data_IF_853334982570
#
_entry.id   IF_853334982570
#
_cell.length_a   1.000
_cell.length_b   1.000
_cell.length_c   1.000
_cell.angle_alpha   90.00
_cell.angle_beta   90.00
_cell.angle_gamma   90.00
#
_symmetry.space_group_name_H-M   'P 1'
#
loop_
_entity.id
_entity.type
_entity.pdbx_description
1 polymer ?
#
# COMPACT_ATOMS: atom_id res chain seq x y z
N UNK A 1 -8.82 36.57 -44.35
CA UNK A 1 -9.06 37.17 -42.99
C UNK A 1 -9.53 36.34 -41.59
N UNK A 2 -10.46 35.73 -42.12
CA UNK A 2 -11.57 34.99 -41.39
C UNK A 2 -11.16 33.29 -40.75
N UNK A 3 -10.31 32.32 -41.96
CA UNK A 3 -9.46 31.56 -42.13
C UNK A 3 -8.29 31.28 -40.70
N UNK A 4 -7.48 32.25 -40.68
CA UNK A 4 -6.63 32.30 -39.68
C UNK A 4 -6.95 32.30 -38.62
N UNK A 5 -7.83 32.55 -38.17
CA UNK A 5 -8.71 33.12 -36.53
C UNK A 5 -9.19 31.96 -36.41
N UNK A 6 -9.74 31.27 -36.97
CA UNK A 6 -10.27 29.74 -37.13
C UNK A 6 -9.15 28.34 -36.72
N UNK A 7 -7.92 28.76 -37.18
CA UNK A 7 -7.23 27.81 -37.09
C UNK A 7 -6.55 28.24 -35.85
N UNK A 8 -6.50 29.37 -35.79
CA UNK A 8 -5.32 30.12 -34.29
C UNK A 8 -6.41 29.65 -32.72
N UNK A 9 -7.88 29.48 -33.15
CA UNK A 9 -8.51 29.04 -32.10
C UNK A 9 -8.69 27.70 -31.94
N UNK A 10 -8.82 27.16 -33.09
CA UNK A 10 -8.46 25.29 -32.96
C UNK A 10 -7.31 24.95 -32.88
N UNK A 11 -6.26 25.82 -32.60
CA UNK A 11 -4.74 25.56 -32.20
C UNK A 11 -4.83 25.48 -30.46
N UNK A 12 -5.48 26.59 -29.81
CA UNK A 12 -5.64 26.91 -28.51
C UNK A 12 -5.84 26.33 -28.18
N UNK A 13 -7.57 25.71 -28.51
CA UNK A 13 -8.37 24.16 -27.99
C UNK A 13 -7.49 22.96 -28.05
N UNK A 14 -6.74 22.64 -29.08
CA UNK A 14 -6.27 21.56 -28.78
C UNK A 14 -5.10 21.46 -27.31
N UNK A 15 -4.52 22.53 -27.28
CA UNK A 15 -3.60 23.01 -26.38
C UNK A 15 -4.21 22.77 -25.05
N UNK A 16 -5.09 23.21 -25.08
CA UNK A 16 -6.16 22.84 -23.74
C UNK A 16 -6.24 21.62 -23.12
N UNK A 17 -6.26 20.57 -23.98
CA UNK A 17 -6.53 19.18 -23.98
C UNK A 17 -5.60 18.69 -23.32
N UNK A 18 -4.65 19.12 -22.88
CA UNK A 18 -2.95 17.70 -22.77
C UNK A 18 -3.12 18.22 -20.99
N UNK A 19 -4.35 18.69 -20.29
CA UNK A 19 -3.93 18.25 -18.59
C UNK A 19 -5.11 17.05 -19.12
N UNK A 20 -4.24 16.24 -19.00
CA UNK A 20 -4.39 14.80 -18.13
C UNK A 20 -4.06 14.35 -17.06
N UNK A 21 -5.14 14.79 -16.49
CA UNK A 21 -5.07 14.78 -14.77
C UNK A 21 -4.51 13.49 -14.44
N UNK A 22 -3.41 13.06 -14.04
CA UNK A 22 -3.02 11.73 -13.33
C UNK A 22 -3.71 11.37 -12.13
N UNK A 23 -5.02 10.98 -11.85
CA UNK A 23 -5.47 10.44 -10.92
C UNK A 23 -5.08 9.27 -10.08
N UNK A 24 -4.76 9.15 -9.00
CA UNK A 24 -4.10 8.21 -8.28
C UNK A 24 -5.12 7.31 -7.73
N UNK A 25 -4.90 6.10 -8.39
CA UNK A 25 -5.63 4.56 -7.82
C UNK A 25 -5.54 4.36 -6.33
N UNK A 26 -7.09 5.06 -5.46
CA UNK A 26 -7.14 4.44 -4.68
C UNK A 26 -8.32 3.31 -4.41
N UNK A 27 -8.07 2.58 -3.26
CA UNK A 27 -8.33 1.39 -2.79
C UNK A 27 -9.23 1.58 -1.46
N UNK A 28 -10.91 1.42 -1.05
CA UNK A 28 -10.97 1.27 0.26
C UNK A 28 -10.62 -0.18 0.75
N UNK A 29 -10.06 0.38 2.43
CA UNK A 29 -9.66 -0.97 2.52
C UNK A 29 -9.75 -1.01 3.86
N UNK A 30 -9.80 -1.73 5.24
CA UNK A 30 -9.71 -2.34 6.64
C UNK A 30 -8.69 -2.66 6.72
N UNK A 31 -8.18 -2.17 7.59
CA UNK A 31 -6.43 -2.68 8.19
C UNK A 31 -6.34 -2.76 9.77
N UNK A 32 -5.82 -3.69 10.21
CA UNK A 32 -5.44 -3.97 11.18
C UNK A 32 -3.99 -3.69 11.45
N UNK A 33 -3.18 -2.77 12.10
CA UNK A 33 -1.53 -2.78 11.58
C UNK A 33 -1.12 -3.42 13.72
N UNK A 34 -0.74 -4.00 14.19
CA UNK A 34 -0.58 -4.44 15.50
C UNK A 34 0.78 -4.61 15.22
N UNK A 35 2.09 -4.15 16.17
CA UNK A 35 2.81 -4.15 16.79
C UNK A 35 3.35 -3.77 17.98
N UNK A 36 4.77 -3.88 18.50
CA UNK A 36 4.86 -3.11 20.21
C UNK A 36 4.18 -1.58 19.98
N UNK A 37 4.41 -1.25 18.89
CA UNK A 37 4.58 0.72 19.10
C UNK A 37 3.31 1.13 18.33
N UNK A 38 2.72 0.23 17.45
CA UNK A 38 1.69 0.53 16.22
C UNK A 38 -0.06 -0.07 16.71
N UNK A 39 -1.12 0.09 17.47
CA UNK A 39 -1.95 -0.49 17.55
C UNK A 39 -2.94 0.04 16.53
N UNK A 40 -3.66 -0.43 15.58
CA UNK A 40 -4.77 0.02 14.58
C UNK A 40 -5.17 -0.61 13.95
N UNK A 41 -6.76 -0.09 13.82
CA UNK A 41 -7.81 -1.67 13.69
C UNK A 41 -8.82 -0.48 12.98
N UNK A 42 -8.81 -0.04 11.55
CA UNK A 42 -9.77 0.85 11.05
C UNK A 42 -10.07 0.81 9.88
N UNK A 43 -10.82 1.11 9.35
CA UNK A 43 -10.87 1.91 7.55
C UNK A 43 -10.17 3.33 6.96
N UNK A 44 -9.41 2.70 6.14
CA UNK A 44 -8.82 3.30 5.16
C UNK A 44 -8.93 3.88 4.02
N UNK A 45 -8.01 4.14 3.07
CA UNK A 45 -7.18 4.21 1.60
C UNK A 45 -5.67 2.95 1.58
N UNK A 46 -5.93 2.64 0.38
CA UNK A 46 -4.68 2.35 0.13
C UNK A 46 -4.24 3.14 -1.16
N UNK A 47 -3.63 3.91 -1.27
CA UNK A 47 -3.35 4.79 -2.90
C UNK A 47 -2.07 4.34 -3.35
N UNK A 48 -2.30 4.04 -4.88
CA UNK A 48 -1.45 4.02 -5.76
C UNK A 48 -0.67 4.82 -6.43
N UNK A 49 0.17 5.49 -6.41
CA UNK A 49 1.14 6.28 -7.60
C UNK A 49 2.55 5.87 -8.62
N UNK A 50 2.92 6.35 -9.40
CA UNK A 50 3.62 6.46 -9.64
C UNK A 50 5.25 6.26 -8.79
N UNK A 51 5.42 4.76 -8.58
CA UNK A 51 6.95 5.09 -7.65
C UNK A 51 6.88 4.84 -5.81
N UNK A 52 5.12 5.20 -5.61
CA UNK A 52 4.60 5.00 -4.43
C UNK A 52 3.28 4.11 -3.58
N UNK A 53 3.17 3.86 -2.62
CA UNK A 53 2.03 3.04 -2.32
C UNK A 53 1.62 4.07 -0.80
N UNK A 54 0.55 4.75 -0.47
CA UNK A 54 0.40 5.49 0.60
C UNK A 54 -1.00 4.48 1.58
N UNK A 55 -1.07 4.07 2.74
CA UNK A 55 -2.03 3.95 3.48
C UNK A 55 -2.18 5.13 4.33
N UNK A 56 -3.82 5.18 4.59
CA UNK A 56 -4.20 6.37 5.26
C UNK A 56 -5.38 5.51 5.90
N UNK A 57 -5.41 5.56 7.13
CA UNK A 57 -6.47 5.51 8.22
C UNK A 57 -6.94 6.85 8.75
N UNK A 58 -8.00 6.56 9.06
CA UNK A 58 -8.66 7.58 9.18
C UNK A 58 -9.64 7.22 10.76
N UNK A 59 -9.10 7.85 11.41
CA UNK A 59 -10.04 7.85 12.98
C UNK A 59 -10.55 8.84 13.19
N UNK A 60 -11.91 9.27 13.76
CA UNK A 60 -12.66 10.05 14.01
C UNK A 60 -12.01 10.90 15.48
N UNK A 61 -11.80 12.36 15.14
CA UNK A 61 -11.64 12.71 16.08
C UNK A 61 -10.01 12.92 16.60
N UNK A 62 -9.18 12.05 15.19
CA UNK A 62 -7.67 12.10 15.64
C UNK A 62 -7.05 12.82 14.33
N UNK A 63 -5.92 12.64 14.12
CA UNK A 63 -4.79 13.10 13.01
C UNK A 63 -5.28 11.40 12.25
N UNK A 64 -5.15 11.83 10.77
CA UNK A 64 -4.92 10.34 10.17
C UNK A 64 -3.83 9.94 10.28
N UNK A 65 -3.59 8.64 9.97
CA UNK A 65 -2.54 7.77 10.76
C UNK A 65 -1.74 7.43 9.42
N UNK A 66 -0.48 7.56 8.53
CA UNK A 66 -0.42 7.36 7.20
C UNK A 66 1.11 6.13 7.41
N UNK A 67 1.11 5.57 6.52
CA UNK A 67 2.61 4.99 6.01
C UNK A 67 2.43 5.10 4.48
N UNK A 68 3.72 5.65 4.16
CA UNK A 68 3.89 6.05 2.95
C UNK A 68 5.33 5.33 2.74
N UNK A 69 5.13 3.91 1.80
CA UNK A 69 6.50 3.46 0.96
C UNK A 69 6.83 4.26 -0.39
N UNK A 70 7.75 4.84 -0.56
CA UNK A 70 8.40 5.35 -1.92
C UNK A 70 9.61 5.13 -1.92
N UNK A 71 10.44 4.77 -2.75
CA UNK A 71 11.77 3.81 -3.34
C UNK A 71 12.45 3.68 -2.13
N UNK A 72 13.45 4.08 -1.33
CA UNK A 72 14.31 3.26 -0.41
C UNK A 72 13.67 4.08 0.61
N UNK A 73 12.38 4.57 0.99
CA UNK A 73 12.38 5.02 2.39
C UNK A 73 10.43 4.80 3.12
N UNK A 74 10.16 4.79 4.20
CA UNK A 74 9.37 4.36 4.49
C UNK A 74 8.88 5.55 5.54
N UNK A 75 7.89 6.26 5.29
CA UNK A 75 7.39 7.66 6.50
C UNK A 75 5.92 7.23 6.82
N UNK A 76 6.34 7.31 8.58
CA UNK A 76 4.96 6.95 9.61
C UNK A 76 4.83 8.61 9.76
N UNK A 77 3.73 8.77 9.37
CA UNK A 77 2.98 10.30 9.86
C UNK A 77 3.96 11.13 9.44
N UNK A 78 4.19 11.17 8.77
CA UNK A 78 5.45 12.25 7.53
C UNK A 78 6.70 12.02 8.19
N UNK A 79 6.94 11.05 9.22
CA UNK A 79 8.05 11.14 9.76
C UNK A 79 9.35 9.88 8.80
N UNK A 80 10.25 10.34 7.88
CA UNK A 80 10.64 9.28 7.12
C UNK A 80 12.00 8.57 8.07
N UNK A 81 12.06 7.42 7.29
CA UNK A 81 13.56 7.07 8.02
C UNK A 81 13.78 6.02 6.22
N UNK A 82 14.91 5.22 6.14
CA UNK A 82 15.54 4.36 5.62
C UNK A 82 14.70 2.91 5.79
N UNK A 83 14.41 2.54 4.68
CA UNK A 83 13.33 1.17 4.28
C UNK A 83 14.01 0.45 5.26
N UNK A 84 15.41 -0.10 5.19
CA UNK A 84 16.33 -0.80 5.70
C UNK A 84 15.78 -0.57 7.35
N UNK A 85 15.92 0.69 7.62
CA UNK A 85 15.68 0.35 8.89
C UNK A 85 14.67 0.63 9.89
N UNK A 86 13.18 0.67 9.18
CA UNK A 86 12.37 0.65 9.80
C UNK A 86 11.67 -0.41 9.46
N UNK A 87 12.26 -1.74 8.33
CA UNK A 87 11.82 -2.98 8.53
C UNK A 87 12.93 -3.90 9.42
N UNK A 88 14.15 -3.17 9.69
CA UNK A 88 14.94 -4.18 10.59
C UNK A 88 14.29 -3.58 11.80
N UNK A 89 13.81 -2.51 12.43
CA UNK A 89 13.09 -2.25 13.94
C UNK A 89 11.64 -3.15 14.14
N UNK A 90 11.01 -3.45 13.23
CA UNK A 90 10.02 -4.41 13.12
C UNK A 90 10.64 -6.41 13.40
N UNK A 91 11.57 -6.60 12.62
CA UNK A 91 12.07 -7.99 12.75
C UNK A 91 13.43 -7.73 11.44
N UNK A 92 14.80 -8.53 12.28
CA UNK A 92 15.94 -8.05 11.27
C UNK A 92 16.11 -8.55 10.52
N UNK A 93 15.04 -10.19 10.23
CA UNK A 93 14.86 -11.08 9.27
C UNK A 93 13.80 -10.63 8.43
N UNK A 94 13.09 -9.63 8.31
CA UNK A 94 12.38 -9.00 7.45
C UNK A 94 13.28 -8.45 6.17
N UNK A 95 12.90 -9.22 4.89
CA UNK A 95 13.48 -9.03 3.69
C UNK A 95 13.46 -7.04 3.54
N UNK A 96 14.03 -6.02 3.19
CA UNK A 96 13.95 -4.84 2.72
C UNK A 96 13.19 -4.48 1.77
N UNK A 97 12.43 -5.28 0.84
CA UNK A 97 10.86 -5.18 0.27
C UNK A 97 9.44 -5.49 1.03
N UNK A 98 9.16 -5.85 2.24
CA UNK A 98 8.86 -6.81 3.06
C UNK A 98 7.48 -5.79 2.90
N UNK A 99 7.16 -5.24 2.76
CA UNK A 99 5.81 -3.94 2.63
C UNK A 99 5.53 -4.03 1.29
N UNK A 100 6.51 -4.19 0.23
CA UNK A 100 6.28 -4.04 -1.24
C UNK A 100 5.72 -5.46 -1.26
N UNK A 101 6.10 -6.28 -0.78
CA UNK A 101 5.78 -7.78 -1.37
C UNK A 101 4.50 -7.82 -0.41
N UNK A 102 4.07 -7.51 0.97
CA UNK A 102 2.56 -7.54 1.48
C UNK A 102 1.64 -6.46 0.61
N UNK A 103 1.60 -5.25 0.26
CA UNK A 103 0.96 -4.53 -0.59
C UNK A 103 0.22 -4.92 -2.34
N UNK A 104 1.54 -5.71 -2.61
CA UNK A 104 1.48 -6.61 -3.94
C UNK A 104 0.75 -7.86 -3.98
N UNK A 105 0.22 -8.22 -2.53
CA UNK A 105 -0.16 -9.88 -2.74
C UNK A 105 0.92 -10.70 -2.65
N UNK A 106 2.28 -10.71 -3.22
CA UNK A 106 3.24 -11.79 -3.31
C UNK A 106 3.91 -12.31 -2.28
N UNK A 107 4.07 -13.64 -2.64
CA UNK A 107 5.04 -14.18 -1.73
C UNK A 107 6.26 -13.75 -1.44
N UNK A 108 6.26 -13.95 0.19
CA UNK A 108 7.52 -13.32 0.88
C UNK A 108 8.78 -15.13 0.98
N UNK A 109 9.50 -14.71 0.46
CA UNK A 109 10.86 -15.55 0.08
C UNK A 109 11.45 -16.51 1.24
N UNK A 110 11.83 -15.57 2.42
CA UNK A 110 12.40 -16.09 3.40
C UNK A 110 11.59 -17.21 4.51
N UNK A 111 9.87 -17.25 4.00
CA UNK A 111 9.14 -17.99 4.39
C UNK A 111 9.12 -19.37 3.95
N UNK A 112 9.48 -19.65 2.58
CA UNK A 112 9.29 -21.10 2.00
C UNK A 112 8.44 -20.99 0.98
N UNK A 113 7.79 -22.70 1.23
CA UNK A 113 7.02 -23.03 0.58
C UNK A 113 5.74 -22.61 0.63
N UNK A 114 5.24 -22.17 -0.64
CA UNK A 114 4.28 -21.61 -1.34
C UNK A 114 3.32 -22.64 -1.29
N UNK A 115 2.17 -22.87 -0.20
CA UNK A 115 1.03 -24.14 -0.72
C UNK A 115 -0.36 -23.07 -1.13
N UNK A 116 -0.22 -23.22 -2.40
CA UNK A 116 -2.10 -22.66 -3.21
C UNK A 116 -2.87 -23.03 -2.75
N UNK A 117 -3.95 -22.28 -3.01
CA UNK A 117 -5.24 -22.26 -2.67
C UNK A 117 -6.44 -21.77 -3.64
N UNK A 118 -7.74 -21.83 -3.42
CA UNK A 118 -8.55 -21.78 -4.76
C UNK A 118 -8.27 -20.17 -4.75
N UNK A 119 -8.17 -19.25 -4.61
CA UNK A 119 -7.62 -17.50 -4.54
C UNK A 119 -6.68 -16.95 -4.05
N UNK A 120 -5.85 -17.97 -4.01
CA UNK A 120 -4.59 -17.64 -3.34
C UNK A 120 -3.60 -17.88 -2.89
N UNK A 121 -2.66 -17.82 -1.49
CA UNK A 121 -1.58 -18.72 -1.31
C UNK A 121 -1.00 -18.51 0.18
N UNK A 122 -0.53 -19.59 0.99
CA UNK A 122 -0.80 -19.55 2.35
C UNK A 122 0.95 -20.10 2.02
N UNK A 123 1.72 -19.30 3.41
CA UNK A 123 3.31 -19.65 3.61
C UNK A 123 3.17 -19.89 5.28
N UNK A 124 3.44 -20.71 5.47
CA UNK A 124 3.66 -20.87 6.85
C UNK A 124 5.26 -21.69 7.03
N UNK A 125 6.00 -21.17 8.07
CA UNK A 125 7.13 -21.51 8.83
C UNK A 125 7.65 -20.36 9.87
N UNK A 126 7.15 -21.72 10.94
CA UNK A 126 7.82 -21.49 12.61
C UNK A 126 7.07 -20.77 12.99
N UNK A 127 7.20 -19.44 13.41
CA UNK A 127 5.97 -18.28 14.27
C UNK A 127 5.27 -17.39 12.94
N UNK A 128 5.75 -17.46 11.74
CA UNK A 128 5.00 -17.20 10.82
C UNK A 128 4.06 -17.63 10.36
N UNK A 129 2.85 -17.08 9.66
CA UNK A 129 1.53 -17.79 8.84
C UNK A 129 1.51 -15.95 7.76
N UNK A 130 1.15 -16.50 6.70
CA UNK A 130 1.39 -15.61 5.73
C UNK A 130 0.51 -15.73 5.16
N UNK A 131 -1.06 -15.50 4.89
CA UNK A 131 -1.88 -15.97 4.20
C UNK A 131 -2.48 -14.64 3.31
N UNK A 132 -2.51 -15.15 1.76
CA UNK A 132 -3.35 -13.90 0.98
C UNK A 132 -4.22 -14.83 0.18
N UNK A 133 -5.09 -14.21 -0.27
CA UNK A 133 -6.35 -14.24 -0.91
C UNK A 133 -6.84 -12.78 -2.06
N UNK A 134 -7.15 -12.66 -2.95
CA UNK A 134 -8.08 -11.94 -4.08
C UNK A 134 -8.31 -10.88 -2.93
N UNK A 135 -9.24 -10.64 -2.32
CA UNK A 135 -9.46 -9.23 -1.43
C UNK A 135 -8.57 -9.16 0.13
N UNK A 136 -7.85 -10.15 0.47
CA UNK A 136 -7.33 -10.21 2.02
C UNK A 136 -5.96 -10.53 2.11
N UNK A 137 -5.09 -9.82 2.74
CA UNK A 137 -3.48 -10.00 3.28
C UNK A 137 -3.65 -10.29 4.87
N UNK A 138 -3.04 -11.57 5.32
CA UNK A 138 -2.80 -11.51 6.67
C UNK A 138 -1.35 -12.03 6.66
N UNK A 139 -0.91 -11.37 7.90
CA UNK A 139 0.70 -11.66 8.20
C UNK A 139 0.61 -11.44 9.60
N UNK A 140 1.15 -12.67 10.24
CA UNK A 140 1.70 -13.12 11.36
C UNK A 140 2.62 -13.47 11.72
N UNK A 141 3.65 -12.20 12.69
CA UNK A 141 4.85 -12.93 13.13
C UNK A 141 4.60 -13.01 15.09
N UNK A 142 4.20 -14.28 14.89
CA UNK A 142 4.24 -14.56 16.95
C UNK A 142 5.12 -14.19 17.53
N UNK A 143 6.36 -14.12 17.38
CA UNK A 143 7.69 -13.68 18.05
C UNK A 143 8.12 -12.60 18.21
N UNK A 144 7.72 -11.34 16.97
CA UNK A 144 7.64 -10.30 17.40
C UNK A 144 6.23 -9.65 17.39
N UNK A 145 5.23 -10.05 18.07
CA UNK A 145 4.09 -9.90 18.20
C UNK A 145 3.26 -8.62 16.91
N UNK A 146 3.65 -9.25 15.61
CA UNK A 146 3.25 -8.31 14.97
C UNK A 146 2.31 -8.89 13.82
N UNK A 147 1.02 -8.21 13.28
CA UNK A 147 0.12 -8.75 12.52
C UNK A 147 -0.22 -8.04 12.01
N UNK A 148 -0.36 -7.92 10.70
CA UNK A 148 -0.80 -6.76 9.27
C UNK A 148 -2.25 -7.92 9.02
N UNK A 149 -3.04 -7.07 8.96
CA UNK A 149 -4.15 -7.64 8.08
C UNK A 149 -4.66 -6.40 7.10
N UNK A 150 -4.87 -6.47 6.01
CA UNK A 150 -5.70 -5.36 4.63
C UNK A 150 -6.60 -6.44 4.39
N UNK A 151 -7.58 -5.85 4.62
CA UNK A 151 -8.90 -6.13 3.96
C UNK A 151 -8.97 -5.17 2.24
N UNK A 152 -9.16 -5.68 1.83
CA UNK A 152 -9.78 -4.80 0.24
C UNK A 152 -11.08 -4.54 0.33
N UNK A 153 -11.88 -3.64 0.20
CA UNK A 153 -13.23 -3.62 -0.05
C UNK A 153 -13.68 -3.35 -1.31
N UNK A 154 -15.13 -3.43 -1.76
CA UNK A 154 -15.16 -3.28 -2.47
C UNK A 154 -15.90 -1.62 -2.79
N UNK A 155 -15.49 -0.69 -3.53
CA UNK A 155 -15.57 0.68 -3.47
C UNK A 155 -17.51 0.59 -4.20
N UNK A 156 -18.30 1.26 -3.76
CA UNK A 156 -18.98 1.38 -4.02
C UNK A 156 -19.26 2.46 -5.36
N UNK A 157 -18.72 2.14 -5.95
CA UNK A 157 -18.97 2.95 -7.82
C UNK A 157 -20.17 3.64 -7.62
#
# INVERSE_FOLDING_TARGET
MKTKKLLFLTFNFLLFTFFTACSTKTTPIYTVIKSPKIKIADQGFLEKGVGYKKIVIYKAGMEPFSITIKNSFICINNKCQDKKNVINSLNKQYPADFFDKILNQKPLEFLGKIRKINNGFIQTKDAYLYKVTKNKVLFKDKNAHILILIKFLKGKG
#
